data_IF_321995516632
#
_entry.id   IF_321995516632
#
_cell.length_a   1.000
_cell.length_b   1.000
_cell.length_c   1.000
_cell.angle_alpha   90.00
_cell.angle_beta   90.00
_cell.angle_gamma   90.00
#
_symmetry.space_group_name_H-M   'P 1'
#
loop_
_entity.id
_entity.type
_entity.pdbx_description
1 polymer ?
#
# COMPACT_ATOMS: atom_id res chain seq x y z
N UNK A 1 -57.66 9.70 -3.48
CA UNK A 1 -59.29 11.03 -4.02
C UNK A 1 -60.67 10.47 -2.29
N UNK A 2 -60.43 11.33 -1.64
CA UNK A 2 -61.02 11.03 -0.66
C UNK A 2 -62.92 11.39 -1.36
N UNK A 3 -63.19 12.04 -1.87
CA UNK A 3 -64.45 12.29 -2.34
C UNK A 3 -64.87 11.17 -3.42
N UNK A 4 -64.03 10.60 -4.21
CA UNK A 4 -64.81 8.96 -4.52
C UNK A 4 -64.98 8.22 -3.95
N UNK A 5 -63.85 7.63 -2.43
CA UNK A 5 -64.02 7.28 -1.78
C UNK A 5 -65.30 6.97 -0.32
N UNK A 6 -66.12 8.37 -0.38
CA UNK A 6 -66.93 8.89 0.62
C UNK A 6 -68.30 9.10 -0.23
N UNK A 7 -68.18 9.46 -1.20
CA UNK A 7 -69.19 9.80 -2.06
C UNK A 7 -69.50 9.39 -3.16
N UNK A 8 -68.49 8.49 -3.83
CA UNK A 8 -68.54 7.19 -4.75
C UNK A 8 -69.10 8.01 -5.60
N UNK A 9 -68.01 8.92 -6.27
CA UNK A 9 -68.06 9.56 -7.59
C UNK A 9 -69.56 10.82 -8.11
N UNK A 10 -70.79 10.63 -7.02
CA UNK A 10 -71.74 11.73 -7.29
C UNK A 10 -71.00 13.07 -7.52
N UNK A 11 -71.89 14.35 -8.25
CA UNK A 11 -71.26 15.48 -8.41
C UNK A 11 -71.63 16.00 -7.05
N UNK A 12 -70.90 17.13 -7.06
CA UNK A 12 -71.15 17.66 -5.17
C UNK A 12 -70.79 16.86 -3.88
N UNK A 13 -71.26 17.24 -3.04
CA UNK A 13 -71.03 16.78 -1.65
C UNK A 13 -72.02 16.45 -0.91
N UNK A 14 -71.40 15.15 -0.65
CA UNK A 14 -72.63 13.97 -0.02
C UNK A 14 -72.85 14.82 1.04
N UNK A 15 -73.89 14.00 2.14
CA UNK A 15 -74.18 14.63 3.63
C UNK A 15 -72.78 13.63 4.86
N UNK A 16 -71.97 12.75 4.01
CA UNK A 16 -71.21 11.82 4.89
C UNK A 16 -69.50 13.24 4.66
N UNK A 17 -69.31 14.24 3.83
CA UNK A 17 -68.57 14.89 4.00
C UNK A 17 -69.15 16.63 4.51
N UNK A 18 -70.59 16.71 5.05
CA UNK A 18 -70.89 17.83 5.68
C UNK A 18 -71.80 17.52 7.43
N UNK A 19 -70.59 18.14 8.18
CA UNK A 19 -69.47 18.88 8.00
C UNK A 19 -68.05 17.57 7.34
N UNK A 20 -67.41 17.55 6.91
CA UNK A 20 -66.31 16.95 6.43
C UNK A 20 -65.38 16.89 8.30
N UNK A 21 -64.89 15.67 8.37
CA UNK A 21 -63.63 15.24 9.23
C UNK A 21 -62.76 15.66 8.39
N UNK A 22 -61.74 16.51 9.49
CA UNK A 22 -60.67 16.96 9.40
C UNK A 22 -59.57 15.93 9.42
N UNK A 23 -59.59 14.96 10.78
CA UNK A 23 -58.70 13.70 10.75
C UNK A 23 -58.52 13.15 9.41
N UNK A 24 -60.05 12.62 8.43
CA UNK A 24 -60.23 11.64 7.39
C UNK A 24 -59.59 12.49 6.34
N UNK A 25 -59.49 13.96 5.94
CA UNK A 25 -59.41 14.92 5.27
C UNK A 25 -57.98 14.94 5.49
N UNK A 26 -57.10 14.66 6.49
CA UNK A 26 -55.87 14.96 6.86
C UNK A 26 -55.16 13.40 6.50
N UNK A 27 -55.70 12.24 6.53
CA UNK A 27 -55.31 10.96 6.29
C UNK A 27 -55.01 10.94 4.49
N UNK A 28 -56.49 11.35 3.88
CA UNK A 28 -56.12 11.40 2.30
C UNK A 28 -55.11 12.52 1.85
N UNK A 29 -55.08 13.39 2.63
CA UNK A 29 -53.68 14.41 2.10
C UNK A 29 -52.66 13.96 2.23
N UNK A 30 -52.15 13.43 3.21
CA UNK A 30 -50.53 12.87 3.08
C UNK A 30 -50.61 11.79 2.33
N UNK A 31 -51.46 11.25 1.39
CA UNK A 31 -51.16 10.27 0.44
C UNK A 31 -51.81 10.70 -0.73
N UNK A 32 -51.46 12.16 -1.34
CA UNK A 32 -51.69 12.14 -2.78
C UNK A 32 -50.57 12.02 -3.05
N UNK A 33 -50.70 12.04 -4.24
CA UNK A 33 -49.67 11.65 -5.35
C UNK A 33 -50.06 12.39 -6.76
N UNK A 34 -49.56 13.31 -7.27
CA UNK A 34 -50.50 14.40 -8.87
C UNK A 34 -49.17 14.80 -9.59
N UNK A 35 -49.47 15.42 -10.40
CA UNK A 35 -48.85 15.88 -11.15
C UNK A 35 -48.49 17.61 -10.93
N UNK A 36 -48.04 18.53 -10.90
CA UNK A 36 -48.03 20.15 -10.38
C UNK A 36 -48.40 20.67 -11.61
N UNK A 37 -48.56 22.10 -11.77
CA UNK A 37 -49.00 22.94 -12.86
C UNK A 37 -47.94 22.97 -13.59
N UNK A 38 -46.63 22.87 -13.03
CA UNK A 38 -45.21 22.58 -13.68
C UNK A 38 -44.51 21.10 -14.64
N UNK A 39 -45.39 20.50 -14.51
CA UNK A 39 -45.96 19.22 -14.80
C UNK A 39 -44.61 18.18 -14.02
N UNK A 40 -44.26 18.62 -12.88
CA UNK A 40 -43.65 17.82 -11.67
C UNK A 40 -44.29 16.87 -11.02
N UNK A 41 -44.09 16.03 -10.59
CA UNK A 41 -44.89 14.92 -9.99
C UNK A 41 -44.61 15.22 -8.42
N UNK A 42 -45.35 15.76 -7.56
CA UNK A 42 -45.84 16.04 -5.82
C UNK A 42 -46.08 14.71 -5.16
N UNK A 43 -45.26 14.72 -4.33
CA UNK A 43 -45.79 13.80 -2.84
C UNK A 43 -45.71 14.02 -1.69
N UNK A 44 -46.04 14.04 -0.53
CA UNK A 44 -45.52 13.86 0.75
C UNK A 44 -45.15 13.08 1.62
N UNK A 45 -43.77 13.31 2.09
CA UNK A 45 -43.04 12.44 2.83
C UNK A 45 -43.81 11.82 3.82
N UNK A 46 -43.03 10.81 4.38
CA UNK A 46 -43.62 10.46 6.16
C UNK A 46 -43.85 11.14 6.99
N UNK A 47 -43.01 12.66 6.89
CA UNK A 47 -44.03 13.46 7.91
C UNK A 47 -44.51 14.60 7.70
N UNK A 48 -44.82 14.71 6.41
CA UNK A 48 -45.66 15.68 5.83
C UNK A 48 -45.40 16.93 4.85
N UNK A 49 -44.14 16.78 4.66
CA UNK A 49 -43.10 18.01 3.69
C UNK A 49 -43.42 17.07 2.45
N UNK A 50 -43.19 18.44 1.44
CA UNK A 50 -42.95 18.21 0.10
C UNK A 50 -41.54 17.65 -0.14
N UNK A 51 -41.29 16.69 -1.43
CA UNK A 51 -40.48 16.70 -1.82
C UNK A 51 -39.46 17.30 -1.98
N UNK A 52 -37.94 17.29 -1.67
CA UNK A 52 -37.06 17.80 -1.58
C UNK A 52 -36.75 18.45 -2.53
N UNK A 53 -36.44 19.64 -3.86
CA UNK A 53 -36.26 19.90 -4.73
C UNK A 53 -35.35 21.22 -4.86
N UNK A 54 -34.21 21.20 -5.21
CA UNK A 54 -33.14 22.34 -5.54
C UNK A 54 -32.42 22.84 -6.58
N UNK A 55 -32.30 23.72 -7.16
CA UNK A 55 -31.73 24.05 -8.55
C UNK A 55 -30.39 24.37 -7.42
N UNK A 56 -29.14 23.87 -8.08
CA UNK A 56 -27.63 24.37 -7.14
C UNK A 56 -27.27 25.27 -8.47
N UNK A 57 -26.91 26.84 -7.78
CA UNK A 57 -26.27 27.77 -8.97
C UNK A 57 -24.69 27.78 -8.06
N UNK A 58 -24.77 27.86 -9.37
CA UNK A 58 -22.25 28.69 -9.24
C UNK A 58 -22.76 29.87 -9.62
N UNK A 59 -22.12 30.56 -8.67
CA UNK A 59 -21.76 32.43 -9.75
C UNK A 59 -20.37 31.83 -9.61
N UNK A 60 -20.22 32.03 -11.08
CA UNK A 60 -18.80 32.22 -11.95
C UNK A 60 -18.38 33.13 -12.94
N UNK A 61 -17.57 33.33 -13.21
CA UNK A 61 -16.55 33.96 -14.45
C UNK A 61 -17.19 33.45 -15.99
N UNK A 62 -17.86 33.27 -16.90
CA UNK A 62 -18.28 33.36 -17.68
C UNK A 62 -17.31 33.65 -19.00
N UNK A 63 -17.09 35.24 -18.56
CA UNK A 63 -15.82 35.74 -19.72
C UNK A 63 -14.90 36.45 -18.59
N UNK A 64 -13.88 37.20 -19.20
CA UNK A 64 -12.75 38.00 -18.51
C UNK A 64 -13.65 38.99 -17.70
N UNK A 65 -13.84 39.57 -16.50
CA UNK A 65 -14.16 40.29 -16.01
C UNK A 65 -15.77 40.18 -15.87
N UNK A 66 -16.73 39.72 -16.29
CA UNK A 66 -18.05 38.93 -16.35
C UNK A 66 -18.25 37.99 -15.70
N UNK A 67 -19.33 38.09 -14.67
CA UNK A 67 -19.54 37.04 -13.74
C UNK A 67 -21.08 36.90 -14.06
N UNK A 68 -21.87 35.63 -13.70
CA UNK A 68 -23.07 35.35 -13.78
C UNK A 68 -23.00 33.62 -12.79
N UNK A 69 -24.60 33.99 -12.24
CA UNK A 69 -25.36 32.83 -11.44
C UNK A 69 -25.71 31.66 -12.74
N UNK A 70 -25.02 30.75 -12.48
CA UNK A 70 -25.70 29.79 -13.87
C UNK A 70 -26.10 28.34 -13.15
N UNK A 71 -27.00 27.80 -13.26
CA UNK A 71 -27.47 26.65 -12.90
C UNK A 71 -26.10 25.55 -12.86
N UNK A 72 -25.60 24.86 -12.54
CA UNK A 72 -24.81 24.09 -12.35
C UNK A 72 -25.30 22.16 -11.47
N UNK A 73 -26.61 22.27 -11.24
CA UNK A 73 -26.96 21.14 -10.77
C UNK A 73 -28.47 21.05 -10.23
N UNK A 74 -29.12 19.93 -9.94
CA UNK A 74 -29.98 19.76 -8.95
C UNK A 74 -30.27 18.78 -7.85
N UNK A 75 -30.71 18.90 -7.13
CA UNK A 75 -31.28 18.09 -5.93
C UNK A 75 -32.80 17.57 -6.11
N UNK A 76 -32.63 16.68 -5.90
CA UNK A 76 -33.88 16.00 -6.53
C UNK A 76 -34.45 14.89 -5.42
N UNK A 77 -35.23 14.26 -4.15
CA UNK A 77 -35.52 13.59 -3.57
C UNK A 77 -34.41 12.77 -3.14
N UNK A 78 -32.86 13.14 -2.66
CA UNK A 78 -31.92 12.48 -2.21
C UNK A 78 -31.22 12.51 -2.82
N UNK A 79 -31.10 12.59 -4.36
CA UNK A 79 -30.19 12.18 -5.64
C UNK A 79 -29.43 13.94 -6.26
N UNK A 80 -28.57 13.64 -6.15
CA UNK A 80 -27.92 14.61 -6.05
C UNK A 80 -27.09 14.92 -7.71
N UNK A 81 -27.69 15.33 -8.37
CA UNK A 81 -27.35 15.90 -10.31
C UNK A 81 -26.44 17.05 -10.04
N UNK A 82 -24.93 17.21 -10.10
CA UNK A 82 -23.71 18.08 -10.48
C UNK A 82 -23.21 17.86 -11.83
N UNK A 83 -23.49 18.98 -12.52
CA UNK A 83 -22.45 19.19 -13.44
C UNK A 83 -21.01 19.51 -13.24
N UNK A 84 -19.69 18.88 -12.81
CA UNK A 84 -18.46 18.96 -12.03
C UNK A 84 -17.73 19.95 -13.48
N UNK A 85 -18.12 19.81 -14.88
CA UNK A 85 -17.42 20.64 -15.70
C UNK A 85 -17.83 21.91 -16.45
N UNK A 86 -19.36 21.95 -15.37
CA UNK A 86 -19.76 23.45 -15.46
C UNK A 86 -19.18 24.27 -14.20
N UNK A 87 -18.70 23.46 -13.18
CA UNK A 87 -18.17 24.19 -11.87
C UNK A 87 -16.52 24.90 -12.02
N UNK A 88 -16.65 25.54 -11.80
CA UNK A 88 -15.09 27.03 -11.98
C UNK A 88 -15.10 28.09 -11.11
N UNK A 89 -13.72 27.80 -9.94
CA UNK A 89 -13.75 28.38 -8.83
C UNK A 89 -12.55 29.58 -9.82
N UNK A 90 -11.98 29.53 -10.48
CA UNK A 90 -10.89 29.98 -11.31
C UNK A 90 -10.89 29.91 -12.42
N UNK A 91 -10.56 31.12 -13.37
CA UNK A 91 -10.32 31.39 -14.71
C UNK A 91 -9.37 30.42 -15.34
N UNK A 92 -9.70 29.51 -16.20
CA UNK A 92 -8.74 28.46 -17.08
C UNK A 92 -8.37 27.12 -15.86
N UNK A 93 -9.43 26.95 -14.62
CA UNK A 93 -8.48 25.94 -13.98
C UNK A 93 -10.00 25.20 -13.93
N UNK A 94 -10.05 23.93 -14.14
CA UNK A 94 -11.20 23.37 -13.48
C UNK A 94 -11.37 22.70 -12.76
N UNK A 95 -10.29 22.10 -11.53
CA UNK A 95 -10.66 21.40 -10.53
C UNK A 95 -10.91 22.91 -9.46
N UNK A 96 -11.72 22.18 -8.91
CA UNK A 96 -12.16 22.80 -7.32
C UNK A 96 -10.62 22.76 -6.79
N UNK A 97 -10.98 24.06 -5.63
CA UNK A 97 -9.92 23.60 -4.82
C UNK A 97 -10.23 22.48 -3.69
N UNK A 98 -8.89 22.32 -2.84
CA UNK A 98 -8.76 21.20 -1.70
C UNK A 98 -9.35 21.86 -0.81
N UNK A 99 -10.31 21.57 -0.26
CA UNK A 99 -10.82 22.48 1.87
C UNK A 99 -10.05 21.02 2.67
N UNK A 100 -8.43 20.40 2.50
CA UNK A 100 -7.74 19.94 3.87
C UNK A 100 -7.36 20.26 4.65
N UNK A 101 -7.16 20.18 5.56
CA UNK A 101 -6.66 20.90 6.88
C UNK A 101 -5.19 20.50 6.70
N UNK A 102 -4.98 19.25 6.61
CA UNK A 102 -3.31 18.53 5.97
C UNK A 102 -3.28 18.19 5.04
N UNK A 103 -1.86 18.33 4.14
CA UNK A 103 -1.97 17.18 2.91
C UNK A 103 -1.90 16.14 3.21
N UNK A 104 -1.81 14.90 2.52
CA UNK A 104 -1.64 13.44 2.22
C UNK A 104 0.03 13.61 3.05
N UNK A 105 0.15 12.38 3.61
CA UNK A 105 2.19 12.37 4.15
C UNK A 105 2.90 11.71 3.00
N UNK A 106 3.97 11.79 2.95
CA UNK A 106 4.75 11.46 1.88
C UNK A 106 4.91 9.45 2.61
N UNK A 107 5.45 8.54 1.08
CA UNK A 107 5.75 7.38 2.09
C UNK A 107 7.06 7.39 2.80
N UNK A 108 7.36 6.78 3.69
CA UNK A 108 7.77 6.50 4.54
C UNK A 108 7.74 7.81 5.89
N UNK A 109 6.26 8.26 5.59
CA UNK A 109 5.61 9.28 7.21
C UNK A 109 4.23 8.66 7.56
N UNK A 110 4.71 8.80 8.83
CA UNK A 110 3.16 8.73 9.32
C UNK A 110 2.19 9.64 9.95
N UNK A 111 1.12 9.74 10.03
CA UNK A 111 0.10 10.66 10.20
C UNK A 111 0.09 10.78 11.61
N UNK A 112 0.41 11.81 12.46
CA UNK A 112 0.02 11.65 14.16
C UNK A 112 -1.10 13.38 14.05
N UNK A 113 -2.45 12.89 14.28
CA UNK A 113 -3.17 13.92 14.46
C UNK A 113 -3.07 14.61 16.22
N UNK A 114 -3.77 15.65 15.62
CA UNK A 114 -4.03 16.80 16.27
C UNK A 114 -4.77 16.58 17.39
N UNK A 115 -4.58 17.03 18.73
CA UNK A 115 -5.66 16.74 19.66
C UNK A 115 -6.58 17.78 19.39
N UNK A 116 -7.77 17.18 19.52
CA UNK A 116 -9.41 18.19 19.64
C UNK A 116 -9.56 18.33 17.88
N UNK A 117 -8.85 18.13 16.67
CA UNK A 117 -8.99 18.21 15.94
C UNK A 117 -8.98 16.77 15.23
N UNK A 118 -10.10 16.55 14.53
CA UNK A 118 -10.29 14.85 13.33
C UNK A 118 -9.77 15.10 12.08
N UNK A 119 -9.38 15.95 11.49
CA UNK A 119 -9.36 16.36 10.07
C UNK A 119 -7.78 16.65 9.83
N UNK A 120 -7.00 16.95 11.02
CA UNK A 120 -5.68 17.57 11.18
C UNK A 120 -4.66 16.78 11.69
N UNK A 121 -3.70 16.35 10.63
CA UNK A 121 -2.36 15.89 11.01
C UNK A 121 -1.37 16.71 10.99
N UNK A 122 0.37 15.87 11.39
CA UNK A 122 1.13 16.62 11.18
C UNK A 122 1.69 14.88 10.76
N UNK A 123 2.31 15.26 9.55
CA UNK A 123 3.39 14.11 9.05
C UNK A 123 4.85 13.97 9.65
N UNK A 124 5.30 13.12 10.04
CA UNK A 124 6.55 12.90 10.79
C UNK A 124 7.09 11.29 9.71
N UNK A 125 8.33 12.21 9.63
CA UNK A 125 9.45 10.90 8.97
C UNK A 125 9.72 9.49 10.20
N UNK A 126 9.14 8.01 9.44
CA UNK A 126 9.90 7.21 10.56
C UNK A 126 11.39 7.15 10.69
N UNK A 127 12.23 6.31 11.77
CA UNK A 127 13.53 6.74 11.66
C UNK A 127 14.13 5.35 11.02
N UNK A 128 15.43 4.95 11.20
CA UNK A 128 16.23 4.72 10.28
C UNK A 128 15.63 3.31 10.43
N UNK A 129 15.33 2.71 11.29
CA UNK A 129 14.58 1.03 11.59
C UNK A 129 13.58 0.67 11.78
N UNK A 130 12.30 1.62 11.08
CA UNK A 130 11.19 1.51 11.16
C UNK A 130 11.08 1.58 9.80
N UNK A 131 9.42 1.32 9.52
CA UNK A 131 8.34 1.35 8.27
C UNK A 131 7.33 1.89 9.22
N UNK A 132 6.48 2.41 7.61
CA UNK A 132 5.11 3.12 8.02
C UNK A 132 4.33 2.18 8.14
N UNK A 133 3.21 1.81 8.95
CA UNK A 133 2.28 0.61 9.39
C UNK A 133 1.30 0.81 8.28
N UNK A 134 0.55 -0.16 8.23
CA UNK A 134 -0.67 -0.37 7.42
C UNK A 134 -1.87 0.54 7.81
N UNK A 135 -1.74 1.25 9.18
CA UNK A 135 -3.22 1.88 9.92
C UNK A 135 -2.23 3.34 9.77
N UNK A 136 -1.25 3.69 8.77
CA UNK A 136 -0.94 5.17 8.55
C UNK A 136 -0.35 6.05 9.53
N UNK A 137 -0.53 5.41 10.63
CA UNK A 137 -0.55 6.73 11.86
C UNK A 137 0.76 6.00 12.94
N UNK A 138 1.34 5.25 13.10
CA UNK A 138 2.57 4.59 13.25
C UNK A 138 3.38 4.25 12.56
N UNK A 139 4.76 4.51 13.00
CA UNK A 139 6.26 3.92 12.69
C UNK A 139 6.04 2.51 13.27
N UNK A 140 6.42 1.33 12.63
CA UNK A 140 6.61 0.29 13.33
C UNK A 140 8.09 -0.31 12.91
N UNK A 141 8.94 -1.13 14.00
CA UNK A 141 10.34 -1.16 13.80
C UNK A 141 10.54 -2.52 12.94
N UNK A 142 11.44 -2.75 12.30
CA UNK A 142 11.23 -4.38 11.64
C UNK A 142 12.00 -5.21 12.29
N UNK A 143 12.00 -6.19 12.12
CA UNK A 143 12.06 -7.47 13.04
C UNK A 143 14.01 -7.63 12.38
N UNK A 144 14.39 -8.43 13.51
CA UNK A 144 15.66 -8.35 13.83
C UNK A 144 15.89 -8.90 12.46
N UNK A 145 17.12 -8.63 11.74
CA UNK A 145 18.07 -9.09 10.92
C UNK A 145 17.38 -8.76 9.52
N UNK A 146 16.64 -7.69 9.50
CA UNK A 146 15.62 -7.04 8.28
C UNK A 146 15.76 -5.68 8.61
N UNK A 147 16.06 -4.60 7.66
CA UNK A 147 16.45 -3.46 7.55
C UNK A 147 15.15 -2.75 6.51
N UNK A 148 14.59 -1.49 6.78
CA UNK A 148 13.69 -0.55 6.11
C UNK A 148 14.51 -0.65 4.48
N UNK A 149 13.53 -0.49 3.41
CA UNK A 149 13.77 -0.21 2.05
C UNK A 149 13.57 0.98 2.24
N UNK A 150 14.51 1.81 0.99
CA UNK A 150 14.67 3.20 1.01
C UNK A 150 13.12 4.36 1.18
N UNK A 151 11.86 3.47 0.14
CA UNK A 151 10.95 3.91 0.69
C UNK A 151 10.13 3.60 1.70
N UNK A 152 10.81 3.19 3.24
CA UNK A 152 10.31 2.86 4.59
C UNK A 152 8.67 2.20 4.29
N UNK A 153 8.68 1.21 3.36
CA UNK A 153 6.93 0.50 2.92
C UNK A 153 7.01 -0.97 3.50
N UNK A 154 8.66 -1.51 3.26
CA UNK A 154 8.91 -2.46 3.68
C UNK A 154 10.27 -2.84 3.72
N UNK A 155 10.32 -4.24 5.06
CA UNK A 155 11.41 -4.73 5.86
C UNK A 155 12.00 -5.80 5.13
N UNK A 156 13.42 -5.42 4.42
CA UNK A 156 13.73 -6.56 3.45
C UNK A 156 15.36 -6.87 4.54
N UNK A 157 15.38 -8.34 4.32
CA UNK A 157 16.65 -9.19 4.69
C UNK A 157 18.05 -7.93 4.35
N UNK A 158 19.00 -8.41 5.56
CA UNK A 158 20.05 -7.74 5.66
C UNK A 158 20.76 -8.84 4.66
N UNK A 159 21.87 -7.89 3.87
CA UNK A 159 22.44 -9.18 2.79
C UNK A 159 23.56 -9.79 3.66
N UNK A 160 23.76 -10.83 3.74
CA UNK A 160 24.99 -11.57 4.72
C UNK A 160 26.37 -11.29 4.29
N UNK A 161 27.40 -11.01 4.71
CA UNK A 161 28.78 -10.56 4.51
C UNK A 161 29.25 -11.44 4.30
N UNK A 162 30.18 -12.07 3.50
CA UNK A 162 31.08 -13.31 3.86
C UNK A 162 32.36 -13.13 2.64
N UNK A 163 33.06 -13.80 2.73
CA UNK A 163 34.35 -13.58 2.39
C UNK A 163 34.54 -13.94 0.39
N UNK A 164 33.45 -13.18 -0.33
CA UNK A 164 33.09 -13.60 -1.55
C UNK A 164 34.41 -13.70 -2.48
N UNK A 165 34.35 -14.66 -3.69
CA UNK A 165 35.11 -15.65 -4.18
C UNK A 165 35.60 -14.24 -5.29
N UNK A 166 34.80 -13.52 -5.73
CA UNK A 166 34.57 -12.30 -6.20
C UNK A 166 35.41 -11.04 -5.30
N UNK A 167 36.30 -11.13 -4.36
CA UNK A 167 36.70 -10.31 -3.51
C UNK A 167 38.51 -10.81 -4.62
N UNK A 168 39.21 -9.62 -4.39
CA UNK A 168 40.57 -9.91 -4.73
C UNK A 168 41.09 -10.24 -3.62
N UNK A 169 41.10 -10.77 -2.18
CA UNK A 169 41.47 -11.33 -1.37
C UNK A 169 41.44 -13.04 -1.28
N UNK A 170 40.33 -13.18 -1.82
CA UNK A 170 39.69 -14.07 -1.78
C UNK A 170 40.23 -14.61 -3.24
N UNK A 171 40.49 -14.26 -4.13
CA UNK A 171 41.18 -14.89 -5.33
C UNK A 171 42.71 -15.22 -5.21
N UNK A 172 42.96 -13.72 -4.15
CA UNK A 172 45.03 -13.99 -4.25
C UNK A 172 44.50 -15.18 -3.16
N UNK A 173 44.07 -15.57 -2.57
CA UNK A 173 43.85 -16.74 -1.44
C UNK A 173 43.65 -18.19 -2.16
N UNK A 174 42.83 -17.67 -3.24
CA UNK A 174 42.41 -19.09 -4.01
C UNK A 174 43.68 -19.74 -5.17
N UNK A 175 43.73 -18.89 -5.17
CA UNK A 175 45.16 -18.95 -6.90
C UNK A 175 46.50 -19.33 -6.02
N UNK A 176 46.97 -19.24 -4.50
CA UNK A 176 48.19 -19.42 -3.95
C UNK A 176 47.80 -20.66 -3.48
N UNK A 177 46.39 -21.45 -2.95
CA UNK A 177 46.44 -22.44 -2.62
C UNK A 177 45.51 -23.80 -3.68
N UNK A 178 46.01 -23.35 -5.12
CA UNK A 178 45.22 -24.05 -6.32
C UNK A 178 46.78 -24.22 -6.88
N UNK A 179 47.84 -23.11 -6.74
CA UNK A 179 49.04 -23.62 -7.10
C UNK A 179 49.80 -24.51 -5.91
N UNK A 180 48.88 -24.38 -4.68
CA UNK A 180 49.72 -25.43 -3.59
C UNK A 180 49.54 -26.95 -3.61
N UNK A 181 48.20 -26.89 -4.56
CA UNK A 181 47.66 -28.69 -4.42
C UNK A 181 48.44 -29.04 -5.77
N UNK A 182 48.89 -28.22 -6.82
CA UNK A 182 49.42 -28.66 -7.40
C UNK A 182 50.68 -29.43 -7.71
N UNK A 183 51.31 -28.53 -7.13
CA UNK A 183 52.90 -28.91 -6.35
C UNK A 183 52.66 -30.23 -5.52
N UNK A 184 51.45 -30.20 -4.50
CA UNK A 184 51.53 -30.94 -3.67
C UNK A 184 50.99 -32.80 -4.48
N UNK A 185 50.50 -32.67 -5.16
CA UNK A 185 49.94 -33.11 -6.40
C UNK A 185 50.92 -34.12 -6.91
N UNK A 186 51.89 -33.31 -7.49
CA UNK A 186 53.19 -33.55 -8.32
C UNK A 186 54.35 -33.98 -7.40
N UNK A 187 54.44 -33.76 -5.95
CA UNK A 187 55.26 -34.91 -5.07
C UNK A 187 54.62 -35.72 -4.49
N UNK A 188 53.70 -35.86 -4.32
CA UNK A 188 52.85 -37.41 -4.58
C UNK A 188 53.06 -37.98 -5.61
N UNK A 189 53.12 -37.51 -6.25
CA UNK A 189 52.69 -38.93 -7.93
C UNK A 189 54.73 -39.10 -7.76
N UNK A 190 55.24 -38.20 -7.70
CA UNK A 190 56.72 -38.34 -7.76
C UNK A 190 57.20 -39.86 -6.80
N UNK A 191 56.57 -39.23 -5.10
CA UNK A 191 57.59 -39.96 -4.22
C UNK A 191 56.18 -41.75 -4.47
N UNK A 192 54.94 -41.75 -5.17
CA UNK A 192 53.94 -42.91 -5.28
C UNK A 192 55.06 -43.56 -6.15
N UNK A 193 55.44 -42.96 -7.34
CA UNK A 193 56.02 -43.67 -8.53
C UNK A 193 57.80 -44.44 -8.32
N UNK A 194 58.61 -43.40 -7.29
CA UNK A 194 59.46 -44.30 -6.84
C UNK A 194 59.67 -44.44 -5.46
N UNK A 195 58.43 -45.08 -4.96
CA UNK A 195 58.19 -45.70 -3.61
C UNK A 195 59.30 -46.77 -3.37
N UNK A 196 59.68 -47.36 -4.32
CA UNK A 196 60.67 -48.60 -3.69
C UNK A 196 62.34 -48.16 -3.71
N UNK A 197 62.61 -46.67 -4.23
CA UNK A 197 63.67 -46.29 -3.83
C UNK A 197 64.05 -46.49 -2.33
N UNK A 198 65.59 -46.70 -1.84
CA UNK A 198 66.02 -47.00 -0.38
C UNK A 198 66.17 -45.55 0.55
N UNK A 199 66.05 -44.22 -0.54
CA UNK A 199 65.99 -42.92 0.13
C UNK A 199 64.44 -42.86 0.44
N UNK A 200 63.58 -43.21 -0.71
CA UNK A 200 61.75 -42.95 0.33
C UNK A 200 61.58 -44.01 0.87
N UNK A 201 62.32 -45.02 1.12
CA UNK A 201 62.36 -46.16 2.33
C UNK A 201 62.56 -45.77 3.93
N UNK A 202 64.08 -45.53 3.54
CA UNK A 202 64.51 -45.15 4.75
C UNK A 202 63.96 -43.62 5.49
N UNK A 203 63.53 -42.74 4.92
CA UNK A 203 62.82 -41.41 5.20
C UNK A 203 61.17 -41.83 5.69
N UNK A 204 60.48 -42.99 5.99
CA UNK A 204 59.23 -43.74 6.26
C UNK A 204 58.26 -43.31 5.20
N UNK A 205 57.72 -44.05 4.57
CA UNK A 205 56.77 -44.01 3.64
C UNK A 205 55.55 -43.65 4.31
N UNK A 206 55.06 -44.39 5.46
CA UNK A 206 53.78 -44.17 5.96
C UNK A 206 53.62 -42.09 6.16
N UNK A 207 54.51 -42.33 7.62
CA UNK A 207 54.60 -40.60 7.57
C UNK A 207 54.79 -39.85 6.66
N UNK A 208 55.16 -39.68 5.68
CA UNK A 208 55.41 -39.06 4.42
C UNK A 208 53.95 -38.84 3.62
N UNK A 209 53.48 -39.86 3.52
CA UNK A 209 52.19 -39.43 2.86
C UNK A 209 50.63 -39.17 4.16
N UNK A 210 50.96 -38.96 5.42
CA UNK A 210 50.48 -38.46 6.36
C UNK A 210 50.49 -36.82 6.19
N UNK A 211 52.12 -36.82 6.01
CA UNK A 211 52.19 -35.10 5.72
C UNK A 211 51.78 -34.79 4.50
N UNK A 212 51.88 -35.21 3.62
CA UNK A 212 51.48 -34.77 2.35
C UNK A 212 49.67 -35.01 1.80
N UNK A 213 49.10 -36.00 3.00
CA UNK A 213 47.87 -35.51 3.11
C UNK A 213 47.65 -34.21 3.83
N UNK A 214 48.35 -33.83 4.58
CA UNK A 214 47.79 -33.04 5.86
C UNK A 214 48.07 -32.11 5.01
N UNK A 215 49.39 -31.25 4.39
CA UNK A 215 49.27 -30.49 3.85
C UNK A 215 48.22 -29.94 2.01
N UNK A 216 47.48 -31.20 1.50
CA UNK A 216 46.69 -30.90 0.82
C UNK A 216 45.14 -30.65 1.40
N UNK A 217 45.17 -31.61 2.66
CA UNK A 217 44.05 -30.57 3.43
C UNK A 217 43.86 -29.55 3.69
N UNK A 218 45.54 -29.19 4.06
CA UNK A 218 45.19 -27.52 4.34
C UNK A 218 45.36 -26.74 3.05
N UNK A 219 45.17 -27.07 2.00
CA UNK A 219 45.24 -26.10 0.98
C UNK A 219 43.60 -26.13 0.47
N UNK A 220 43.09 -27.44 0.51
CA UNK A 220 41.61 -27.51 0.63
C UNK A 220 40.51 -26.73 1.31
N UNK A 221 41.16 -26.70 2.57
CA UNK A 221 40.53 -25.98 3.51
C UNK A 221 40.12 -24.68 3.29
N UNK A 222 41.07 -24.10 2.39
CA UNK A 222 41.38 -22.52 2.05
C UNK A 222 39.41 -22.40 1.02
N UNK A 223 39.59 -23.22 -0.12
CA UNK A 223 38.18 -23.11 -0.41
C UNK A 223 36.66 -23.42 -0.08
N UNK A 224 37.33 -24.23 1.52
CA UNK A 224 36.29 -24.07 1.89
C UNK A 224 35.83 -23.12 3.10
N UNK A 225 36.34 -21.95 2.96
CA UNK A 225 36.38 -20.68 3.53
C UNK A 225 36.20 -19.22 2.85
N UNK A 226 36.09 -19.75 1.67
CA UNK A 226 35.87 -18.56 0.44
C UNK A 226 34.61 -18.81 0.56
N UNK A 227 33.90 -20.22 0.20
CA UNK A 227 32.63 -20.40 -0.62
C UNK A 227 31.13 -19.98 0.47
N UNK A 228 30.05 -19.63 -0.03
CA UNK A 228 29.23 -19.09 0.59
C UNK A 228 28.93 -19.81 2.35
N UNK A 229 28.93 -19.79 3.27
CA UNK A 229 28.75 -20.57 4.84
C UNK A 229 27.51 -21.30 4.95
N UNK A 230 27.52 -22.69 4.45
CA UNK A 230 26.65 -23.64 4.69
C UNK A 230 26.71 -24.51 6.24
N UNK A 231 25.99 -25.27 6.23
CA UNK A 231 26.08 -25.78 7.79
C UNK A 231 27.27 -26.50 7.80
N UNK A 232 27.62 -27.77 6.48
CA UNK A 232 28.76 -28.18 6.01
C UNK A 232 29.53 -27.75 5.99
N UNK A 233 29.90 -26.44 5.17
CA UNK A 233 31.22 -25.96 5.68
C UNK A 233 31.31 -25.35 6.76
N UNK A 234 30.73 -24.99 7.34
CA UNK A 234 30.83 -24.72 9.06
C UNK A 234 31.31 -25.93 9.72
N UNK A 235 30.58 -26.95 9.63
CA UNK A 235 31.40 -28.16 9.96
C UNK A 235 33.20 -28.59 9.53
N UNK A 236 33.34 -28.75 8.51
CA UNK A 236 34.42 -28.58 8.00
C UNK A 236 35.38 -27.45 7.95
N UNK A 237 35.27 -26.06 8.42
CA UNK A 237 36.02 -25.43 8.85
C UNK A 237 36.52 -25.38 10.66
N UNK A 238 35.42 -26.01 11.15
CA UNK A 238 35.58 -26.98 12.73
C UNK A 238 36.71 -27.33 13.15
#
# INVERSE_FOLDING_TARGET
>A
DMHAAVCGGRPGLCDAMRPASGADLLRYLRKVNFVGLTGDQFHFDSNGDGPARYNILHFKQIKRGVYRWVNVGEYLDGELRLDIDEIQFKWGERHPPESVCSAECELGQAKQYVEGESCCWHCFNCTQYEIRSIEETQCTVCPRGTLPNPTKTECRPIPEAYLRPDSAWAIGAMSFSSVGILLTAFVCGVWVRHSSTPVVRASGRELSYVLLAGILMCYLVTFALVFRPTDILCSIQR
#
